data_IF_009263283614
#
_entry.id   IF_009263283614
#
_cell.length_a   1.000
_cell.length_b   1.000
_cell.length_c   1.000
_cell.angle_alpha   90.00
_cell.angle_beta   90.00
_cell.angle_gamma   90.00
#
_symmetry.space_group_name_H-M   'P 1'
#
loop_
_entity.id
_entity.type
_entity.pdbx_description
1 polymer ?
#
# COMPACT_ATOMS: atom_id res chain seq x y z
N UNK A 1 2.81 -32.09 47.33
CA UNK A 1 2.64 -30.78 47.48
C UNK A 1 2.78 -30.68 46.01
N UNK A 2 1.65 -30.40 45.07
CA UNK A 2 1.89 -30.28 43.15
C UNK A 2 2.20 -29.07 43.41
N UNK A 3 3.29 -29.02 42.92
CA UNK A 3 3.71 -27.46 41.81
C UNK A 3 3.91 -27.80 40.23
N UNK A 4 2.30 -27.58 39.60
CA UNK A 4 2.17 -27.35 38.38
C UNK A 4 1.17 -25.83 38.38
N UNK A 5 1.44 -25.11 37.27
CA UNK A 5 2.16 -24.81 36.49
C UNK A 5 1.72 -23.21 35.87
N UNK A 6 2.76 -22.44 35.56
CA UNK A 6 2.29 -21.33 34.69
C UNK A 6 3.84 -21.22 33.75
N UNK A 7 3.78 -22.05 32.75
CA UNK A 7 4.30 -21.73 31.34
C UNK A 7 2.78 -21.28 30.42
N UNK A 8 2.81 -20.13 30.61
CA UNK A 8 1.98 -19.09 29.54
C UNK A 8 2.80 -19.60 28.34
N UNK A 9 1.80 -20.25 27.68
CA UNK A 9 2.01 -20.39 26.25
C UNK A 9 1.94 -19.42 25.66
N UNK A 10 3.43 -18.95 25.26
CA UNK A 10 3.30 -17.79 24.69
C UNK A 10 3.17 -17.63 23.03
N UNK A 11 2.20 -17.26 22.44
CA UNK A 11 1.40 -17.14 21.47
C UNK A 11 2.55 -17.52 20.29
N UNK A 12 2.67 -18.14 19.78
CA UNK A 12 3.62 -17.43 18.47
C UNK A 12 3.33 -16.98 17.64
N UNK A 13 3.73 -15.59 17.71
CA UNK A 13 3.25 -14.69 16.59
C UNK A 13 2.88 -15.56 15.12
N UNK A 14 4.29 -16.29 14.75
CA UNK A 14 4.15 -17.03 13.29
C UNK A 14 2.79 -17.91 12.93
N UNK A 15 2.13 -18.18 13.87
CA UNK A 15 0.68 -19.16 14.17
C UNK A 15 -0.73 -18.28 13.55
N UNK A 16 -0.12 -16.60 13.84
CA UNK A 16 -1.22 -15.69 13.15
C UNK A 16 -0.47 -15.44 11.53
N UNK A 17 0.08 -15.79 11.23
CA UNK A 17 0.75 -15.74 10.05
C UNK A 17 0.30 -16.80 9.06
N UNK A 18 -0.87 -16.61 7.99
CA UNK A 18 -1.74 -17.34 7.36
C UNK A 18 -1.27 -17.81 6.20
N UNK A 19 -1.30 -16.36 5.66
CA UNK A 19 -0.19 -16.18 3.94
C UNK A 19 1.25 -16.59 3.73
N UNK A 20 1.20 -17.26 2.66
CA UNK A 20 2.40 -18.47 2.34
C UNK A 20 3.08 -17.68 0.91
N UNK A 21 1.76 -17.16 0.11
CA UNK A 21 2.33 -17.10 -1.59
C UNK A 21 1.81 -15.89 -1.94
N UNK A 22 2.73 -15.00 -2.35
CA UNK A 22 2.39 -13.93 -3.29
C UNK A 22 1.21 -14.15 -4.52
N UNK A 23 0.19 -13.50 -4.48
CA UNK A 23 -0.56 -13.41 -5.86
C UNK A 23 0.29 -13.29 -7.26
N UNK A 24 0.87 -12.03 -6.89
CA UNK A 24 1.21 -11.29 -8.19
C UNK A 24 2.27 -12.44 -8.76
N UNK A 25 3.26 -13.10 -7.84
CA UNK A 25 4.45 -13.81 -7.98
C UNK A 25 4.05 -15.09 -8.60
N UNK A 26 3.33 -15.50 -8.31
CA UNK A 26 2.12 -16.78 -8.83
C UNK A 26 1.53 -16.14 -10.27
N UNK A 27 1.12 -15.12 -10.73
CA UNK A 27 0.92 -14.65 -11.42
C UNK A 27 2.11 -14.56 -12.83
N UNK A 28 3.48 -14.36 -12.59
CA UNK A 28 4.34 -14.07 -13.33
C UNK A 28 4.48 -15.69 -13.83
N UNK A 29 4.41 -16.73 -13.26
CA UNK A 29 4.82 -18.29 -13.71
C UNK A 29 3.40 -18.30 -14.85
N UNK A 30 2.21 -18.08 -14.68
CA UNK A 30 0.52 -18.07 -15.65
C UNK A 30 1.28 -17.18 -16.61
N UNK A 31 1.83 -15.95 -16.53
CA UNK A 31 2.14 -15.15 -18.07
C UNK A 31 3.30 -16.16 -18.38
N UNK A 32 4.37 -16.91 -18.39
CA UNK A 32 4.88 -17.32 -18.72
C UNK A 32 5.10 -18.53 -19.93
N UNK A 33 3.76 -19.62 -18.83
CA UNK A 33 2.99 -20.23 -19.02
C UNK A 33 2.28 -19.98 -20.64
N UNK A 34 1.18 -18.94 -20.36
CA UNK A 34 0.41 -18.49 -21.37
C UNK A 34 1.38 -18.35 -22.78
N UNK A 35 1.95 -17.66 -22.49
CA UNK A 35 2.79 -16.81 -23.60
C UNK A 35 2.16 -15.12 -23.71
N UNK A 36 1.21 -15.31 -23.23
CA UNK A 36 0.13 -13.97 -24.03
C UNK A 36 0.91 -12.56 -23.32
N UNK A 37 0.91 -11.44 -24.52
CA UNK A 37 0.91 -10.10 -24.16
C UNK A 37 0.78 -9.79 -22.78
N UNK A 38 1.81 -9.18 -22.14
CA UNK A 38 1.24 -8.18 -20.77
C UNK A 38 1.17 -6.87 -21.17
N UNK A 39 0.31 -6.64 -20.37
CA UNK A 39 -0.46 -4.77 -20.44
C UNK A 39 -0.33 -4.09 -19.31
N UNK A 40 0.58 -3.45 -19.26
CA UNK A 40 0.76 -2.47 -17.88
C UNK A 40 -0.69 -1.39 -17.73
N UNK A 41 -1.50 -1.58 -16.80
CA UNK A 41 -2.28 -0.33 -17.00
C UNK A 41 -1.86 0.63 -15.76
N UNK A 42 -1.66 1.75 -16.45
CA UNK A 42 -0.99 2.91 -16.08
C UNK A 42 0.43 3.17 -16.21
N UNK A 43 1.12 4.67 -15.93
CA UNK A 43 2.19 4.98 -16.37
C UNK A 43 2.51 5.66 -14.96
N UNK A 44 1.57 6.06 -14.13
CA UNK A 44 2.55 6.79 -12.82
C UNK A 44 3.66 6.11 -11.96
N UNK A 45 3.51 6.78 -10.69
CA UNK A 45 4.78 5.89 -9.74
C UNK A 45 4.63 4.51 -9.51
N UNK A 46 3.30 4.25 -9.15
CA UNK A 46 3.34 2.89 -8.67
C UNK A 46 3.37 2.14 -10.04
N UNK A 47 2.74 2.23 -11.49
CA UNK A 47 2.69 1.63 -12.37
C UNK A 47 4.83 1.93 -12.91
N UNK A 48 5.21 2.51 -12.55
CA UNK A 48 7.20 2.12 -12.60
C UNK A 48 7.86 1.14 -11.95
N UNK A 49 6.95 0.90 -10.37
CA UNK A 49 7.58 0.32 -9.30
C UNK A 49 7.09 -1.51 -10.30
N UNK A 50 6.01 -1.54 -10.56
CA UNK A 50 5.72 -2.66 -11.27
C UNK A 50 6.93 -3.66 -12.42
N UNK A 51 6.58 -1.95 -13.19
CA UNK A 51 7.83 -1.87 -14.68
C UNK A 51 8.85 -2.79 -13.83
N UNK A 52 10.02 -2.22 -13.44
CA UNK A 52 11.06 -2.32 -12.71
C UNK A 52 10.99 -3.90 -12.10
N UNK A 53 9.70 -3.89 -11.63
CA UNK A 53 9.99 -5.23 -11.08
C UNK A 53 9.78 -6.28 -11.86
N UNK A 54 8.80 -5.91 -12.58
CA UNK A 54 8.72 -7.07 -14.04
C UNK A 54 10.04 -7.14 -14.73
N UNK A 55 10.85 -6.32 -14.95
CA UNK A 55 12.46 -6.26 -15.68
C UNK A 55 13.13 -7.08 -14.83
N UNK A 56 13.24 -6.98 -13.40
CA UNK A 56 13.99 -7.88 -12.75
C UNK A 56 13.90 -9.48 -13.09
N UNK A 57 12.60 -9.52 -12.95
CA UNK A 57 11.60 -10.93 -13.48
C UNK A 57 12.25 -10.98 -14.84
N UNK A 58 12.81 -10.46 -15.77
CA UNK A 58 12.54 -10.64 -17.17
C UNK A 58 11.23 -10.72 -17.63
N UNK A 59 10.19 -10.02 -17.30
CA UNK A 59 9.27 -10.27 -18.31
C UNK A 59 9.24 -8.98 -18.92
N UNK A 60 9.00 -9.38 -20.32
CA UNK A 60 8.64 -7.68 -21.19
C UNK A 60 7.50 -7.35 -21.16
N UNK A 61 6.95 -6.04 -20.92
CA UNK A 61 5.90 -5.42 -21.40
C UNK A 61 5.29 -5.29 -22.76
N UNK A 62 4.44 -5.96 -23.48
CA UNK A 62 4.36 -5.77 -24.45
C UNK A 62 3.77 -3.92 -24.68
N UNK A 63 2.98 -3.69 -23.77
CA UNK A 63 3.04 -2.02 -23.60
C UNK A 63 2.38 -2.00 -22.44
N UNK A 64 1.95 -0.22 -22.24
CA UNK A 64 1.52 0.42 -21.16
C UNK A 64 0.32 1.12 -21.36
N UNK A 65 -0.79 0.71 -20.84
CA UNK A 65 -2.00 1.33 -21.17
C UNK A 65 -3.11 2.38 -20.49
N UNK A 66 -3.57 3.40 -20.92
CA UNK A 66 -4.00 4.46 -20.34
C UNK A 66 -5.20 4.51 -20.49
N UNK A 67 -6.57 4.68 -20.45
CA UNK A 67 -7.76 5.58 -20.78
C UNK A 67 -7.76 6.41 -21.82
N UNK A 68 -7.79 7.10 -22.19
CA UNK A 68 -8.10 7.67 -23.80
C UNK A 68 -7.80 9.50 -23.12
N UNK A 69 -8.69 9.85 -22.21
CA UNK A 69 -8.27 11.03 -21.07
C UNK A 69 -7.08 11.29 -20.54
N UNK A 70 -6.32 10.20 -20.36
CA UNK A 70 -4.61 10.24 -20.12
C UNK A 70 -4.26 9.88 -20.77
N UNK A 71 -4.37 9.89 -22.09
CA UNK A 71 -3.23 9.68 -23.38
C UNK A 71 -2.41 11.08 -23.40
N UNK A 72 -1.07 11.37 -23.52
CA UNK A 72 -0.91 12.30 -23.63
C UNK A 72 -0.85 12.43 -25.00
N UNK A 73 -0.53 14.13 -25.35
CA UNK A 73 -0.72 14.54 -26.87
C UNK A 73 0.11 14.46 -27.66
N UNK A 74 1.66 13.76 -27.23
CA UNK A 74 2.99 13.48 -27.74
C UNK A 74 3.29 12.19 -27.53
N UNK A 75 3.79 11.42 -28.46
CA UNK A 75 4.39 10.12 -28.16
C UNK A 75 5.68 10.38 -27.76
N UNK A 76 5.80 9.33 -26.33
CA UNK A 76 7.39 9.32 -25.87
C UNK A 76 7.49 8.33 -26.34
N UNK A 77 9.30 8.17 -27.22
CA UNK A 77 9.61 7.67 -27.27
C UNK A 77 10.20 6.24 -27.00
N UNK A 78 10.29 5.70 -25.80
CA UNK A 78 11.05 4.69 -25.26
C UNK A 78 9.65 3.68 -24.51
N UNK A 79 8.82 3.97 -24.79
CA UNK A 79 7.56 2.88 -23.71
C UNK A 79 6.52 3.38 -25.17
N UNK A 80 5.78 2.22 -25.63
CA UNK A 80 4.14 2.32 -26.23
C UNK A 80 3.20 2.04 -25.32
N UNK A 81 2.87 3.07 -25.44
CA UNK A 81 1.47 3.57 -24.66
C UNK A 81 0.60 3.34 -25.72
N UNK A 82 -1.02 2.97 -25.37
CA UNK A 82 -1.87 2.32 -26.16
C UNK A 82 -2.87 3.00 -25.22
N UNK A 83 -4.01 3.25 -26.02
CA UNK A 83 -5.68 3.67 -25.38
C UNK A 83 -6.23 2.10 -24.64
N UNK A 84 -6.56 2.24 -23.91
CA UNK A 84 -7.20 0.58 -22.85
C UNK A 84 -8.68 0.68 -24.09
N UNK A 85 -9.15 1.41 -24.13
CA UNK A 85 -10.17 1.37 -25.19
C UNK A 85 -9.87 0.77 -26.57
N UNK A 86 -8.82 0.61 -27.34
CA UNK A 86 -8.54 0.57 -28.26
C UNK A 86 -7.83 -1.44 -27.94
N UNK A 87 -7.27 -1.87 -26.82
CA UNK A 87 -6.62 -3.26 -26.75
C UNK A 87 -7.97 -3.59 -26.45
N UNK A 88 -8.96 -3.30 -25.58
CA UNK A 88 -10.08 -4.27 -25.49
C UNK A 88 -11.05 -4.70 -26.58
N UNK A 89 -11.17 -4.08 -27.36
CA UNK A 89 -11.85 -4.41 -28.89
C UNK A 89 -10.73 -5.24 -30.23
N UNK A 90 -9.71 -5.50 -29.40
CA UNK A 90 -8.93 -6.68 -30.33
C UNK A 90 -9.23 -8.26 -29.39
N UNK A 91 -9.43 -8.84 -30.74
CA UNK A 91 -9.49 -10.48 -30.60
C UNK A 91 -9.08 -11.29 -29.99
N UNK A 92 -7.50 -10.51 -29.79
CA UNK A 92 -6.41 -11.01 -28.83
C UNK A 92 -6.56 -11.47 -27.55
N UNK A 93 -6.12 -11.89 -26.48
CA UNK A 93 -6.30 -12.12 -24.72
C UNK A 93 -4.87 -11.37 -24.66
N UNK A 94 -4.71 -10.98 -23.30
CA UNK A 94 -4.03 -10.13 -22.57
C UNK A 94 -3.65 -10.44 -21.19
N UNK A 95 -2.72 -10.66 -20.49
CA UNK A 95 -2.27 -10.20 -19.43
C UNK A 95 -2.07 -8.88 -18.68
N UNK A 96 -3.21 -8.63 -17.95
CA UNK A 96 -3.31 -7.29 -17.35
C UNK A 96 -3.29 -7.01 -16.16
N UNK A 97 -2.39 -6.22 -15.91
CA UNK A 97 -2.29 -5.79 -14.58
C UNK A 97 -2.29 -4.37 -14.08
N UNK A 98 -3.12 -3.64 -13.00
CA UNK A 98 -3.35 -2.37 -12.23
C UNK A 98 -1.91 -1.94 -11.61
N UNK A 99 -1.18 -0.72 -12.39
CA UNK A 99 -0.32 -0.11 -11.96
C UNK A 99 -0.56 1.26 -11.04
N UNK A 100 -2.22 1.29 -10.84
CA UNK A 100 -2.34 2.27 -9.71
C UNK A 100 -3.07 1.73 -8.55
N UNK A 101 -3.30 3.10 -7.64
CA UNK A 101 -3.88 2.52 -5.99
C UNK A 101 -5.58 1.83 -6.48
N UNK A 102 -6.21 2.75 -6.81
CA UNK A 102 -7.96 2.79 -7.27
C UNK A 102 -8.27 2.40 -8.57
N UNK A 103 -8.78 0.98 -8.66
CA UNK A 103 -9.32 0.73 -9.79
C UNK A 103 -10.99 0.37 -9.63
N UNK A 104 -11.59 1.25 -10.40
CA UNK A 104 -13.21 1.04 -10.48
C UNK A 104 -13.54 -0.30 -11.00
N UNK A 105 -14.59 -0.64 -10.62
CA UNK A 105 -15.57 -1.83 -10.93
C UNK A 105 -15.37 -1.44 -12.74
N UNK A 106 -16.08 -0.65 -13.21
CA UNK A 106 -16.05 -0.34 -15.14
C UNK A 106 -15.03 -0.72 -15.52
N UNK A 107 -13.63 -0.37 -14.78
CA UNK A 107 -12.35 -0.67 -15.67
C UNK A 107 -12.16 -1.94 -15.41
N UNK A 108 -12.45 -2.44 -14.60
CA UNK A 108 -12.44 -4.05 -13.96
C UNK A 108 -13.33 -5.29 -15.21
N UNK A 109 -14.28 -4.30 -15.02
CA UNK A 109 -15.48 -5.36 -16.17
C UNK A 109 -14.52 -5.02 -17.68
N UNK A 110 -14.49 -3.73 -18.29
CA UNK A 110 -13.95 -3.69 -19.61
C UNK A 110 -12.40 -4.67 -19.76
N UNK A 111 -11.59 -4.44 -18.91
CA UNK A 111 -10.86 -5.32 -18.96
C UNK A 111 -10.72 -6.89 -19.02
N UNK A 112 -11.80 -7.29 -18.16
CA UNK A 112 -12.12 -8.53 -18.66
C UNK A 112 -12.61 -8.83 -19.82
N UNK A 113 -12.74 -8.54 -20.48
CA UNK A 113 -13.37 -8.97 -21.85
C UNK A 113 -12.74 -9.60 -22.20
N UNK A 114 -11.01 -9.04 -22.20
CA UNK A 114 -10.41 -9.82 -23.29
C UNK A 114 -8.79 -10.25 -22.07
N UNK A 115 -9.47 -10.08 -21.16
CA UNK A 115 -8.09 -10.72 -19.70
C UNK A 115 -7.93 -11.89 -19.93
N UNK A 116 -6.89 -12.74 -19.82
CA UNK A 116 -6.40 -14.01 -19.65
C UNK A 116 -6.48 -13.99 -18.16
N UNK A 117 -5.44 -12.91 -17.72
CA UNK A 117 -4.92 -12.72 -16.51
C UNK A 117 -5.41 -11.58 -16.33
N UNK A 118 -6.22 -10.93 -14.67
CA UNK A 118 -6.11 -9.44 -14.43
C UNK A 118 -5.59 -9.64 -13.31
N UNK A 119 -4.37 -8.85 -12.47
CA UNK A 119 -3.88 -8.47 -11.94
C UNK A 119 -4.27 -7.59 -11.00
N UNK A 120 -4.75 -7.22 -9.66
CA UNK A 120 -4.89 -6.24 -9.27
C UNK A 120 -4.46 -7.17 -7.76
N UNK A 121 -3.58 -5.91 -7.25
CA UNK A 121 -2.48 -6.55 -6.07
C UNK A 121 -2.36 -4.77 -5.15
N UNK A 122 -2.24 -5.21 -3.82
CA UNK A 122 -1.69 -4.31 -3.31
C UNK A 122 0.11 -3.64 -3.59
N UNK A 123 0.30 -2.42 -4.33
CA UNK A 123 1.51 -2.37 -5.04
C UNK A 123 2.26 -2.10 -3.74
N UNK A 124 2.02 -1.78 -2.61
CA UNK A 124 3.17 -2.01 -1.17
C UNK A 124 4.06 -3.41 -1.78
N UNK A 125 3.15 -3.85 -1.48
CA UNK A 125 3.24 -5.66 -1.55
C UNK A 125 4.69 -5.81 -2.26
N UNK A 126 5.09 -5.24 -3.59
CA UNK A 126 5.66 -5.22 -4.40
C UNK A 126 7.51 -4.27 -4.30
N UNK A 127 8.18 -4.51 -3.73
CA UNK A 127 9.76 -3.98 -3.73
C UNK A 127 9.45 -1.82 -3.29
N UNK A 128 8.16 -1.51 -3.08
CA UNK A 128 7.87 -0.20 -3.39
C UNK A 128 8.79 0.47 -2.65
N UNK A 129 9.24 0.32 -1.35
CA UNK A 129 9.89 0.40 -0.20
C UNK A 129 11.36 0.29 -0.63
N UNK A 130 12.51 0.67 0.21
CA UNK A 130 14.24 0.45 -0.41
C UNK A 130 14.55 -0.81 0.82
N UNK A 131 13.35 -1.16 1.70
CA UNK A 131 13.06 -2.53 2.12
C UNK A 131 13.10 -4.47 1.62
N UNK A 132 12.76 -4.03 0.72
CA UNK A 132 12.43 -5.50 -0.11
C UNK A 132 11.13 -5.78 0.60
N UNK A 133 10.98 -7.39 -0.25
CA UNK A 133 9.52 -7.73 -0.36
C UNK A 133 9.71 -7.95 1.22
N UNK A 134 8.43 -8.59 1.93
CA UNK A 134 7.58 -9.37 3.61
C UNK A 134 7.05 -10.28 3.19
N UNK A 135 7.81 -10.87 3.14
CA UNK A 135 7.11 -12.36 2.24
C UNK A 135 7.34 -13.54 3.66
N UNK A 136 6.96 -14.42 3.54
CA UNK A 136 6.81 -15.41 4.36
C UNK A 136 8.32 -15.86 4.99
N UNK A 137 9.22 -15.77 4.20
CA UNK A 137 10.50 -16.32 4.46
C UNK A 137 10.98 -14.94 5.36
N UNK A 138 11.31 -13.57 4.73
CA UNK A 138 11.28 -12.40 5.58
C UNK A 138 10.24 -12.47 7.20
N UNK A 139 9.47 -13.14 7.19
CA UNK A 139 8.93 -13.05 8.69
C UNK A 139 9.18 -14.63 9.30
N UNK A 140 9.66 -15.40 8.96
CA UNK A 140 10.25 -16.81 9.40
C UNK A 140 11.88 -16.23 9.68
N UNK A 141 12.60 -15.68 9.07
CA UNK A 141 13.87 -15.14 9.16
C UNK A 141 14.08 -14.13 10.29
N UNK A 142 12.95 -13.10 10.42
CA UNK A 142 12.84 -12.57 11.63
C UNK A 142 11.63 -12.69 12.53
N UNK A 143 11.82 -13.91 12.96
CA UNK A 143 10.20 -14.13 14.02
C UNK A 143 10.58 -14.06 15.16
N UNK A 144 11.92 -14.10 15.66
CA UNK A 144 12.06 -13.20 17.35
C UNK A 144 12.34 -11.69 17.44
N UNK A 145 12.72 -11.10 16.31
CA UNK A 145 12.18 -10.05 17.02
C UNK A 145 10.96 -9.83 16.31
N UNK A 146 9.92 -10.10 15.37
CA UNK A 146 8.66 -9.75 14.98
C UNK A 146 7.87 -10.54 16.37
N UNK A 147 8.09 -11.34 17.03
CA UNK A 147 7.62 -11.88 18.09
C UNK A 147 7.35 -10.48 19.12
N UNK A 148 9.03 -10.32 19.60
CA UNK A 148 8.72 -8.99 20.72
C UNK A 148 8.29 -7.96 20.24
N UNK A 149 7.84 -7.27 18.86
CA UNK A 149 7.61 -6.64 18.55
C UNK A 149 5.86 -6.83 18.67
N UNK A 150 5.35 -7.88 18.13
CA UNK A 150 3.71 -8.34 18.71
C UNK A 150 3.62 -8.35 19.72
N UNK A 151 4.18 -8.63 21.01
CA UNK A 151 4.42 -8.85 22.08
C UNK A 151 4.17 -7.41 23.04
N UNK A 152 4.77 -6.66 22.52
CA UNK A 152 5.01 -5.47 23.04
C UNK A 152 3.52 -4.49 22.78
N UNK A 153 3.01 -4.94 21.90
CA UNK A 153 1.37 -3.89 21.71
C UNK A 153 0.63 -3.99 23.00
N UNK A 154 0.04 -2.95 23.09
CA UNK A 154 -0.71 -2.83 24.25
C UNK A 154 -1.99 -3.37 24.41
N UNK A 155 -2.47 -3.35 22.86
CA UNK A 155 -3.92 -3.79 23.26
C UNK A 155 -4.09 -5.46 21.73
N UNK A 156 -5.16 -5.99 21.89
CA UNK A 156 -5.10 -7.20 20.63
C UNK A 156 -5.47 -6.53 19.57
N UNK A 157 -6.45 -5.04 19.26
CA UNK A 157 -6.33 -4.53 17.84
C UNK A 157 -5.21 -4.19 17.25
N UNK A 158 -3.93 -3.55 17.87
CA UNK A 158 -2.98 -3.41 17.74
C UNK A 158 -2.27 -4.49 17.13
N UNK A 159 -2.54 -5.98 17.60
CA UNK A 159 -1.82 -7.17 17.28
C UNK A 159 -2.33 -7.63 15.93
N UNK A 160 -3.75 -7.76 15.90
CA UNK A 160 -4.53 -7.75 14.56
C UNK A 160 -4.33 -7.11 13.60
N UNK A 161 -4.05 -5.94 13.75
CA UNK A 161 -3.37 -4.72 12.93
C UNK A 161 -2.04 -4.99 12.26
N UNK A 162 -1.41 -5.00 13.01
CA UNK A 162 -0.02 -6.23 12.57
C UNK A 162 0.23 -7.03 11.91
N UNK A 163 -0.77 -8.07 12.37
CA UNK A 163 -0.49 -9.81 11.82
C UNK A 163 -1.32 -9.63 10.50
N UNK A 164 -2.29 -8.86 10.47
CA UNK A 164 -3.32 -8.23 8.80
C UNK A 164 -2.55 -7.50 8.07
N UNK A 165 -1.71 -6.01 8.37
CA UNK A 165 -0.66 -6.24 8.08
C UNK A 165 0.25 -6.91 7.12
N UNK A 166 0.98 -7.91 7.52
CA UNK A 166 1.91 -8.89 7.55
C UNK A 166 1.35 -9.99 6.12
N UNK A 167 -0.02 -10.49 6.65
CA UNK A 167 -0.84 -11.50 5.97
C UNK A 167 -0.76 -10.21 4.50
N UNK A 168 -1.43 -9.34 4.54
CA UNK A 168 -1.55 -8.42 3.17
C UNK A 168 -0.31 -8.42 2.02
N UNK A 169 1.25 -7.84 3.30
CA UNK A 169 2.08 -7.91 2.97
C UNK A 169 2.68 -9.19 1.85
N UNK A 170 2.51 -10.56 2.20
CA UNK A 170 2.82 -11.80 1.83
C UNK A 170 2.05 -11.86 1.07
N UNK A 171 0.38 -12.11 0.87
CA UNK A 171 -0.18 -12.49 -0.49
C UNK A 171 -0.79 -11.03 -1.52
N UNK A 172 -0.41 -10.54 -1.06
CA UNK A 172 0.05 -8.85 -2.38
C UNK A 172 -1.53 -8.85 -2.41
N UNK A 173 -2.58 -9.59 -1.85
CA UNK A 173 -3.82 -9.15 -2.19
C UNK A 173 -4.77 -8.02 -1.31
N UNK A 174 -4.98 -7.08 -1.65
CA UNK A 174 -5.64 -6.16 -0.26
C UNK A 174 -6.74 -7.12 -0.31
N UNK A 175 -7.58 -6.76 1.38
CA UNK A 175 -8.49 -7.15 2.04
C UNK A 175 -7.95 -7.08 3.43
N UNK A 176 -7.03 -8.20 4.14
CA UNK A 176 -6.80 -8.26 5.30
C UNK A 176 -6.31 -6.94 6.57
N UNK A 177 -6.33 -5.80 5.32
CA UNK A 177 -6.19 -5.13 6.12
C UNK A 177 -7.83 -3.82 6.47
N UNK A 178 -8.62 -4.27 5.53
CA UNK A 178 -9.81 -3.65 5.55
C UNK A 178 -10.75 -3.64 7.01
N UNK A 179 -11.11 -4.70 7.72
CA UNK A 179 -11.11 -4.54 9.21
C UNK A 179 -10.81 -3.99 10.25
N UNK A 180 -9.52 -2.94 9.57
CA UNK A 180 -9.03 -2.57 10.47
C UNK A 180 -8.58 -1.34 10.59
N UNK A 181 -8.73 -0.66 9.55
CA UNK A 181 -8.95 0.64 8.86
C UNK A 181 -9.31 1.59 9.60
N UNK A 182 -8.86 2.51 9.99
CA UNK A 182 -9.55 4.05 10.82
C UNK A 182 -8.98 5.08 9.59
N UNK A 183 -10.52 5.51 9.72
CA UNK A 183 -10.43 7.14 9.24
C UNK A 183 -9.17 8.21 9.61
N UNK A 184 -9.55 8.23 11.06
CA UNK A 184 -8.02 9.24 11.51
C UNK A 184 -6.91 8.61 12.17
N UNK A 185 -5.94 8.69 10.93
CA UNK A 185 -4.65 8.29 10.88
C UNK A 185 -4.23 8.63 12.21
N UNK A 186 -4.07 9.73 12.76
CA UNK A 186 -3.10 10.14 13.28
C UNK A 186 -3.70 10.75 14.72
N UNK A 187 -4.70 11.34 14.70
CA UNK A 187 -5.69 11.29 16.03
C UNK A 187 -6.59 10.62 17.19
N UNK A 188 -6.18 9.64 16.48
CA UNK A 188 -7.59 8.29 17.41
C UNK A 188 -7.81 8.78 18.69
N UNK A 189 -8.46 8.81 19.69
CA UNK A 189 -8.88 9.23 20.87
C UNK A 189 -8.93 7.73 21.21
N UNK A 190 -8.63 6.91 20.82
CA UNK A 190 -8.53 5.34 22.14
C UNK A 190 -6.94 5.08 22.35
N UNK A 191 -6.42 6.06 21.30
CA UNK A 191 -4.22 6.18 21.55
C UNK A 191 -4.13 7.42 21.89
N UNK A 192 -4.98 8.13 21.17
CA UNK A 192 -3.93 9.89 21.60
C UNK A 192 -4.71 10.84 22.43
N UNK A 193 -4.46 10.87 23.59
CA UNK A 193 -4.89 12.00 24.38
C UNK A 193 -4.43 13.46 24.31
N UNK A 194 -5.55 14.23 23.50
CA UNK A 194 -5.16 15.59 23.31
C UNK A 194 -5.63 16.46 24.81
N UNK A 195 -4.95 17.09 25.11
CA UNK A 195 -4.92 18.36 26.23
C UNK A 195 -4.90 19.91 25.91
N UNK A 196 -4.81 20.58 26.99
CA UNK A 196 -4.40 22.10 27.13
C UNK A 196 -2.96 22.38 26.35
N UNK A 197 -2.87 23.26 25.81
CA UNK A 197 -0.81 24.05 25.83
C UNK A 197 0.06 22.50 25.31
N UNK A 198 -0.84 22.03 24.17
CA UNK A 198 -0.18 21.17 22.91
C UNK A 198 0.97 21.35 22.66
N UNK A 199 1.99 20.69 22.11
CA UNK A 199 3.12 20.90 20.97
C UNK A 199 3.25 20.29 20.14
N UNK A 200 2.58 20.61 18.92
CA UNK A 200 2.86 19.43 17.53
C UNK A 200 3.88 19.35 16.64
N UNK A 201 4.61 18.41 16.40
CA UNK A 201 5.69 18.22 15.11
C UNK A 201 5.47 17.81 14.48
N UNK A 202 5.03 17.88 13.08
CA UNK A 202 4.77 17.11 11.94
C UNK A 202 6.47 17.32 10.62
N UNK A 203 6.63 16.27 10.96
CA UNK A 203 7.74 15.62 10.14
C UNK A 203 7.95 15.23 8.68
N UNK A 204 7.15 16.09 7.99
CA UNK A 204 6.80 15.57 6.89
C UNK A 204 5.28 16.37 6.21
N UNK A 205 5.74 17.87 6.85
CA UNK A 205 4.16 18.27 6.95
C UNK A 205 3.06 18.47 4.96
N UNK A 206 3.97 18.25 4.66
CA UNK A 206 3.75 18.42 2.81
C UNK A 206 2.80 19.55 2.34
N UNK A 207 1.66 19.26 2.15
CA UNK A 207 0.83 20.78 1.97
C UNK A 207 -0.06 21.53 3.46
N UNK A 208 0.30 20.84 4.83
CA UNK A 208 -0.19 21.07 5.99
C UNK A 208 -1.42 20.93 6.29
N UNK A 209 -1.96 19.75 5.45
CA UNK A 209 -3.22 18.84 5.83
C UNK A 209 -3.35 18.06 7.32
N UNK A 210 -1.97 17.51 7.83
CA UNK A 210 -1.78 16.93 9.40
C UNK A 210 -2.48 17.95 10.64
N UNK A 211 -1.41 18.95 10.06
CA UNK A 211 -1.28 20.04 11.18
C UNK A 211 -3.02 20.81 11.09
N UNK A 212 -3.59 21.39 9.74
CA UNK A 212 -5.33 21.55 9.77
C UNK A 212 -5.98 20.29 10.75
N UNK A 213 -5.50 19.12 10.69
CA UNK A 213 -6.54 18.10 11.22
C UNK A 213 -6.48 18.04 12.66
N UNK A 214 -4.74 18.21 13.22
CA UNK A 214 -4.86 18.93 14.13
C UNK A 214 -5.38 19.75 15.59
N UNK A 215 -5.13 20.95 14.32
CA UNK A 215 -6.05 22.11 14.97
C UNK A 215 -7.57 21.88 14.90
N UNK A 216 -8.43 21.25 13.78
CA UNK A 216 -9.63 20.73 14.06
C UNK A 216 -9.72 19.78 14.96
N UNK A 217 -8.94 18.61 15.52
CA UNK A 217 -9.46 17.72 16.52
C UNK A 217 -9.45 18.78 17.96
N UNK A 218 -8.36 19.49 18.14
CA UNK A 218 -8.36 20.66 19.09
C UNK A 218 -9.71 21.11 20.06
N UNK A 219 -10.31 21.90 18.58
CA UNK A 219 -11.13 22.84 18.46
C UNK A 219 -12.68 21.87 18.45
N UNK A 220 -12.86 20.05 18.14
CA UNK A 220 -13.99 19.67 18.03
C UNK A 220 -14.04 19.02 19.77
N UNK A 221 -12.90 19.17 20.42
CA UNK A 221 -12.78 19.01 22.09
C UNK A 221 -12.89 19.86 22.87
N UNK A 222 -12.91 21.20 21.91
CA UNK A 222 -13.29 22.47 22.92
C UNK A 222 -12.05 22.75 23.88
N UNK A 223 -10.90 21.99 23.07
CA UNK A 223 -9.96 22.44 24.07
C UNK A 223 -9.02 23.93 23.68
N UNK A 224 -8.33 24.73 24.19
CA UNK A 224 -7.52 25.54 23.96
C UNK A 224 -6.47 25.09 22.55
N UNK A 225 -6.10 26.77 21.71
CA UNK A 225 -5.39 26.47 20.72
C UNK A 225 -4.20 25.46 21.04
N UNK A 226 -3.26 24.96 20.16
CA UNK A 226 -2.10 24.71 20.06
C UNK A 226 -0.96 25.33 21.01
N UNK A 227 -0.05 25.18 22.23
CA UNK A 227 0.64 26.33 22.29
C UNK A 227 2.20 26.71 21.31
N UNK A 228 2.35 25.51 20.34
CA UNK A 228 3.11 25.66 19.46
C UNK A 228 2.98 24.37 18.15
N UNK A 229 3.26 24.76 16.94
CA UNK A 229 3.55 23.98 15.97
C UNK A 229 4.41 24.25 15.12
N UNK A 230 5.41 22.90 14.99
CA UNK A 230 6.40 22.68 14.13
C UNK A 230 6.11 21.76 13.30
N UNK A 231 6.03 22.55 12.19
CA UNK A 231 5.94 22.05 10.76
C UNK A 231 7.03 21.70 9.94
N UNK A 232 7.55 20.51 9.26
CA UNK A 232 8.85 20.53 8.51
C UNK A 232 8.46 19.83 7.33
N UNK A 233 9.17 20.39 6.26
CA UNK A 233 8.43 20.11 4.79
C UNK A 233 9.90 20.91 3.93
N UNK A 234 10.77 19.07 3.67
CA UNK A 234 11.96 19.76 2.50
C UNK A 234 12.01 19.87 1.24
N UNK A 235 10.67 19.74 0.64
CA UNK A 235 9.86 19.75 -0.93
C UNK A 235 9.57 21.59 -0.91
N UNK A 236 10.36 22.09 -1.25
CA UNK A 236 10.52 23.52 -1.51
C UNK A 236 8.98 23.78 -2.66
N UNK A 237 8.42 23.29 -2.95
CA UNK A 237 6.95 23.59 -3.66
C UNK A 237 6.23 23.28 -2.47
N UNK A 238 5.58 22.29 -2.00
CA UNK A 238 4.69 21.68 -0.91
C UNK A 238 5.38 22.87 0.44
N UNK A 239 6.24 23.11 0.77
CA UNK A 239 7.01 24.12 1.95
C UNK A 239 6.15 25.46 1.16
N UNK A 240 6.33 25.58 0.56
CA UNK A 240 5.41 26.97 -0.14
C UNK A 240 3.73 27.49 0.35
N UNK A 241 3.60 25.87 0.10
CA UNK A 241 1.80 25.42 -0.30
C UNK A 241 1.52 25.95 1.20
N UNK A 242 2.30 25.32 2.07
CA UNK A 242 2.03 25.47 3.78
C UNK A 242 1.94 27.04 4.59
N UNK A 243 2.77 27.89 3.83
CA UNK A 243 3.11 29.22 3.92
C UNK A 243 2.04 30.23 3.65
N UNK A 244 1.07 29.55 2.55
CA UNK A 244 -0.14 29.98 2.25
C UNK A 244 -1.10 30.05 2.61
N UNK A 245 -1.01 28.63 3.53
CA UNK A 245 -2.43 28.21 4.38
C UNK A 245 -2.13 28.73 5.77
N UNK A 246 -1.12 29.22 6.27
CA UNK A 246 -0.83 29.82 7.64
C UNK A 246 -0.66 31.10 8.10
#
# INVERSE_FOLDING_TARGET
MNCATDSEVRMNFLSEITEREHYFLSAIARFRKNGLPVVLCGNGYVANVFKKFLDKQGVSLYCSALTLEYMPNEKHEHIEVRAIEELVDLPQRFNYIIGFQTCTDFLIEKLQKNAEELIICDPSSIEMFSAGMIDYDFCFDNRDSLQALYDSFGDDFSRKTFTAYLNQRICGQVGHLLPYHSDNAYFNDELVTLGNDEIFVDCGAYDGDTVLSFVKNLRELNLAPARKIYAFEPDSKNFKEIGEQY
#
